data_IF_323098157587
#
_entry.id   IF_323098157587
#
_cell.length_a   1.000
_cell.length_b   1.000
_cell.length_c   1.000
_cell.angle_alpha   90.00
_cell.angle_beta   90.00
_cell.angle_gamma   90.00
#
_symmetry.space_group_name_H-M   'P 1'
#
loop_
_entity.id
_entity.type
_entity.pdbx_description
1 polymer ?
#
# COMPACT_ATOMS: atom_id res chain seq x y z
N UNK A 1 -33.13 11.59 -43.17
CA UNK A 1 -32.89 11.29 -42.06
C UNK A 1 -32.75 11.87 -40.69
N UNK A 2 -34.12 11.95 -39.75
CA UNK A 2 -34.23 12.54 -38.33
C UNK A 2 -34.00 12.05 -37.48
N UNK A 3 -32.56 12.09 -37.12
CA UNK A 3 -32.26 11.38 -35.72
C UNK A 3 -32.79 12.46 -34.70
N UNK A 4 -34.04 11.92 -33.92
CA UNK A 4 -34.43 12.31 -32.83
C UNK A 4 -33.17 12.09 -31.20
N UNK A 5 -32.80 13.36 -30.80
CA UNK A 5 -31.93 13.29 -29.35
C UNK A 5 -32.92 12.74 -28.98
N UNK A 6 -33.30 11.82 -28.32
CA UNK A 6 -34.02 11.75 -27.05
C UNK A 6 -33.19 12.23 -25.82
N UNK A 7 -33.09 13.53 -25.47
CA UNK A 7 -32.59 13.98 -23.93
C UNK A 7 -33.39 12.93 -22.83
N UNK A 8 -32.45 11.91 -22.22
CA UNK A 8 -32.63 11.23 -21.12
C UNK A 8 -31.95 12.31 -20.38
N UNK A 9 -32.90 13.05 -19.23
CA UNK A 9 -32.91 13.34 -18.10
C UNK A 9 -33.47 12.66 -17.06
N UNK A 10 -31.76 12.13 -16.26
CA UNK A 10 -31.98 11.43 -15.15
C UNK A 10 -32.17 12.18 -14.29
N UNK A 11 -33.15 12.36 -13.59
CA UNK A 11 -33.62 13.07 -12.75
C UNK A 11 -32.99 12.28 -11.14
N UNK A 12 -31.98 13.19 -10.30
CA UNK A 12 -31.46 12.18 -9.60
C UNK A 12 -32.48 12.45 -8.17
N UNK A 13 -32.87 11.45 -8.26
CA UNK A 13 -33.98 11.52 -6.96
C UNK A 13 -32.84 11.16 -5.63
N UNK A 14 -32.31 12.28 -5.17
CA UNK A 14 -31.82 12.00 -3.41
C UNK A 14 -32.26 11.42 -2.36
N UNK A 15 -32.12 10.38 -1.96
CA UNK A 15 -33.14 9.94 -0.61
C UNK A 15 -31.98 10.66 0.44
N UNK A 16 -32.73 11.88 0.82
CA UNK A 16 -32.81 12.26 2.28
C UNK A 16 -32.54 11.47 3.34
N UNK A 17 -31.81 10.28 3.66
CA UNK A 17 -31.31 9.94 5.44
C UNK A 17 -31.03 10.92 5.84
N UNK A 18 -31.91 11.72 6.75
CA UNK A 18 -31.55 12.07 7.94
C UNK A 18 -31.70 11.64 9.05
N UNK A 19 -31.27 10.09 9.54
CA UNK A 19 -31.50 8.66 9.92
C UNK A 19 -30.18 9.40 11.20
N UNK A 20 -30.14 10.14 12.21
CA UNK A 20 -29.11 9.94 13.29
C UNK A 20 -29.71 9.23 14.05
N UNK A 21 -29.36 7.65 14.55
CA UNK A 21 -30.53 6.34 15.36
C UNK A 21 -29.21 5.96 15.27
N UNK A 22 -28.83 5.42 16.95
CA UNK A 22 -27.37 5.00 17.32
C UNK A 22 -27.49 3.47 16.82
N UNK A 23 -25.99 3.35 16.30
CA UNK A 23 -25.72 1.80 15.79
C UNK A 23 -25.24 2.02 16.95
N UNK A 24 -25.54 0.94 18.08
CA UNK A 24 -24.80 0.38 19.25
C UNK A 24 -23.66 -0.39 18.08
N UNK A 25 -22.64 -0.25 18.57
CA UNK A 25 -21.40 -0.94 17.65
C UNK A 25 -21.72 -2.37 17.68
N UNK A 26 -21.94 -3.92 16.86
CA UNK A 26 -21.03 -5.19 17.01
C UNK A 26 -20.54 -5.49 18.42
N UNK A 27 -21.28 -5.80 19.50
CA UNK A 27 -20.57 -6.48 20.47
C UNK A 27 -19.68 -7.78 20.17
N UNK A 28 -18.87 -7.59 19.83
CA UNK A 28 -18.07 -8.77 20.02
C UNK A 28 -17.19 -9.05 20.86
N UNK A 29 -17.67 -10.23 21.68
CA UNK A 29 -17.35 -10.63 22.99
C UNK A 29 -15.78 -11.40 22.90
N UNK A 30 -15.48 -10.59 23.79
CA UNK A 30 -13.86 -10.30 23.47
C UNK A 30 -13.39 -8.66 23.38
N UNK A 31 -13.96 -8.22 22.56
CA UNK A 31 -13.56 -6.79 22.47
C UNK A 31 -13.80 -5.59 24.04
N UNK A 32 -13.11 -6.37 24.92
CA UNK A 32 -12.56 -5.14 25.53
C UNK A 32 -11.61 -4.30 25.19
N UNK A 33 -12.18 -3.05 25.37
CA UNK A 33 -11.45 -1.81 25.09
C UNK A 33 -10.16 -1.45 25.39
N UNK A 34 -9.50 -2.18 24.54
CA UNK A 34 -7.80 -2.03 25.28
C UNK A 34 -7.48 -0.92 24.94
N UNK A 35 -7.95 0.01 25.66
CA UNK A 35 -7.26 1.71 26.14
C UNK A 35 -6.07 1.10 26.43
N UNK A 36 -5.55 2.26 25.56
CA UNK A 36 -3.78 1.95 25.10
C UNK A 36 -2.96 2.15 26.39
N UNK A 37 -3.11 0.88 27.36
CA UNK A 37 -1.64 0.13 27.86
C UNK A 37 -0.70 0.64 27.31
N UNK A 38 0.41 1.28 27.89
CA UNK A 38 2.04 1.61 27.48
C UNK A 38 2.04 0.04 27.09
N UNK A 39 2.56 -0.20 25.84
CA UNK A 39 2.43 -1.00 25.15
C UNK A 39 4.02 -1.89 25.12
N UNK A 40 3.90 -2.96 26.26
CA UNK A 40 5.18 -3.69 27.18
C UNK A 40 5.91 -3.71 25.92
N UNK A 41 7.74 -2.84 25.96
CA UNK A 41 8.00 -3.35 25.00
C UNK A 41 8.15 -5.04 24.90
N UNK A 42 8.64 -5.30 23.63
CA UNK A 42 9.05 -6.78 23.45
C UNK A 42 9.78 -6.86 24.26
N UNK A 43 9.47 -8.14 25.29
CA UNK A 43 11.24 -8.95 25.73
C UNK A 43 12.24 -9.03 24.68
N UNK A 44 13.17 -9.31 25.15
CA UNK A 44 14.86 -9.37 24.45
C UNK A 44 14.48 -10.64 23.61
N UNK A 45 13.80 -11.77 24.30
CA UNK A 45 13.41 -13.19 23.67
C UNK A 45 12.25 -12.70 22.38
N UNK A 46 11.97 -12.31 22.13
CA UNK A 46 10.93 -12.55 21.46
C UNK A 46 11.23 -12.58 19.81
N UNK A 47 12.29 -12.00 19.82
CA UNK A 47 12.70 -12.63 18.06
C UNK A 47 13.54 -13.37 18.24
N UNK A 48 14.01 -14.31 19.24
CA UNK A 48 14.74 -15.41 19.28
C UNK A 48 15.03 -16.38 17.94
N UNK A 49 16.00 -16.43 16.88
CA UNK A 49 15.78 -17.34 16.40
C UNK A 49 17.06 -18.83 16.05
N UNK A 50 17.79 -18.86 17.29
CA UNK A 50 19.13 -19.29 17.44
C UNK A 50 18.46 -20.50 16.93
N UNK A 51 17.68 -21.55 17.20
CA UNK A 51 17.36 -22.65 16.67
C UNK A 51 16.59 -22.92 15.18
N UNK A 52 16.86 -21.75 14.81
CA UNK A 52 16.60 -21.85 13.24
C UNK A 52 17.60 -22.27 12.27
N UNK A 53 18.02 -23.76 11.71
CA UNK A 53 18.65 -24.60 11.20
C UNK A 53 19.15 -23.78 9.70
N UNK A 54 18.75 -22.82 8.88
CA UNK A 54 18.74 -22.07 8.01
C UNK A 54 18.50 -20.25 8.45
N UNK A 55 19.63 -19.58 8.10
CA UNK A 55 19.25 -18.06 8.25
C UNK A 55 18.42 -17.34 7.41
N UNK A 56 17.59 -16.16 7.92
CA UNK A 56 16.70 -15.56 7.53
C UNK A 56 17.21 -15.48 5.70
N UNK A 57 16.53 -15.81 4.91
CA UNK A 57 16.33 -15.43 3.27
C UNK A 57 15.82 -14.03 3.14
N UNK A 58 15.45 -13.46 4.06
CA UNK A 58 14.81 -11.63 3.99
C UNK A 58 14.75 -10.60 2.82
N UNK A 59 15.80 -11.03 2.47
CA UNK A 59 16.63 -10.15 1.24
C UNK A 59 15.93 -10.73 -0.10
N UNK A 60 16.09 -11.61 -0.26
CA UNK A 60 15.24 -12.30 -1.53
C UNK A 60 13.82 -12.71 -1.30
N UNK A 61 13.29 -12.50 -0.21
CA UNK A 61 11.34 -12.42 -0.60
C UNK A 61 11.14 -11.15 -0.18
N UNK A 62 12.10 -9.85 0.24
CA UNK A 62 12.06 -8.46 0.28
C UNK A 62 12.08 -8.53 -1.74
N UNK A 63 12.72 -8.61 -2.03
CA UNK A 63 13.43 -8.26 -3.33
C UNK A 63 12.16 -8.56 -4.40
N UNK A 64 11.50 -10.46 -4.62
CA UNK A 64 10.54 -10.69 -4.96
C UNK A 64 9.30 -9.83 -4.73
N UNK A 65 8.93 -9.84 -3.19
CA UNK A 65 7.92 -8.73 -3.39
C UNK A 65 7.80 -7.50 -3.98
N UNK A 66 9.07 -7.22 -4.42
CA UNK A 66 9.44 -5.43 -4.51
C UNK A 66 9.17 -5.68 -6.22
N UNK A 67 9.87 -6.85 -6.76
CA UNK A 67 10.06 -6.99 -7.89
C UNK A 67 9.01 -6.53 -9.39
N UNK A 68 8.05 -6.87 -9.21
CA UNK A 68 6.45 -5.84 -10.20
C UNK A 68 6.80 -4.32 -10.43
N UNK A 69 6.58 -3.01 -8.78
CA UNK A 69 7.07 -2.38 -9.08
C UNK A 69 8.15 -1.75 -9.26
N UNK A 70 9.92 -2.79 -9.16
CA UNK A 70 10.82 -2.16 -9.63
C UNK A 70 10.95 -2.48 -11.03
N UNK A 71 9.97 -3.57 -11.43
CA UNK A 71 9.68 -3.38 -13.25
C UNK A 71 9.41 -2.31 -13.75
N UNK A 72 8.08 -2.18 -13.07
CA UNK A 72 7.39 -0.67 -13.18
C UNK A 72 8.56 0.52 -13.78
N UNK A 73 9.29 0.95 -11.98
CA UNK A 73 9.88 1.94 -12.30
C UNK A 73 11.08 2.00 -13.36
N UNK A 74 11.61 0.25 -14.18
CA UNK A 74 12.17 0.61 -14.83
C UNK A 74 11.92 0.92 -16.46
N UNK A 75 10.58 0.74 -16.25
CA UNK A 75 10.08 0.74 -17.61
C UNK A 75 9.71 2.79 -17.76
N UNK A 76 9.69 3.24 -16.98
CA UNK A 76 9.73 4.48 -16.68
C UNK A 76 11.20 5.04 -16.82
N UNK A 77 11.73 4.92 -15.89
CA UNK A 77 13.70 5.03 -16.64
C UNK A 77 13.74 4.78 -17.85
N UNK A 78 13.36 3.85 -18.58
CA UNK A 78 13.82 3.85 -20.20
C UNK A 78 12.54 4.81 -20.98
N UNK A 79 11.37 4.75 -20.70
CA UNK A 79 10.47 6.21 -21.54
C UNK A 79 11.10 7.61 -21.26
N UNK A 80 11.18 7.79 -22.76
CA UNK A 80 12.16 9.35 -22.49
C UNK A 80 10.88 10.40 -22.19
N UNK A 81 9.80 10.29 -22.48
CA UNK A 81 8.16 10.99 -22.38
C UNK A 81 8.10 10.75 -20.98
N UNK A 82 8.79 9.97 -20.24
CA UNK A 82 8.03 10.51 -18.75
C UNK A 82 9.04 11.04 -17.97
N UNK A 83 8.65 12.60 -17.91
CA UNK A 83 9.59 13.50 -16.97
C UNK A 83 10.21 13.24 -15.84
N UNK A 84 11.86 13.54 -15.74
CA UNK A 84 12.48 12.77 -15.14
C UNK A 84 12.34 13.16 -13.51
N UNK A 85 11.72 14.83 -13.30
CA UNK A 85 11.27 14.62 -11.66
C UNK A 85 10.14 13.48 -10.86
N UNK A 86 9.49 13.54 -12.45
CA UNK A 86 8.63 11.87 -11.92
C UNK A 86 8.87 10.86 -11.36
N UNK A 87 10.00 10.03 -11.93
CA UNK A 87 10.76 8.82 -11.96
C UNK A 87 11.75 9.46 -10.29
N UNK A 88 12.24 10.61 -10.33
CA UNK A 88 12.91 10.78 -9.28
C UNK A 88 12.10 10.83 -7.95
N UNK A 89 10.89 10.76 -8.12
CA UNK A 89 9.55 10.90 -6.84
C UNK A 89 9.45 9.37 -6.45
N UNK A 90 9.34 9.18 -7.61
CA UNK A 90 8.90 7.40 -7.31
C UNK A 90 9.93 6.89 -7.08
N UNK A 91 11.32 6.75 -7.26
CA UNK A 91 12.77 5.99 -6.82
C UNK A 91 13.00 6.42 -5.22
N UNK A 92 12.90 8.10 -4.76
CA UNK A 92 12.58 8.37 -3.74
C UNK A 92 11.69 7.58 -2.93
N UNK A 93 10.25 7.28 -2.92
CA UNK A 93 9.56 6.86 -2.65
C UNK A 93 9.65 4.71 -2.14
N UNK A 94 10.11 4.71 -3.51
CA UNK A 94 10.58 3.04 -3.34
C UNK A 94 11.53 2.78 -2.68
N UNK A 95 13.03 3.99 -2.21
CA UNK A 95 14.18 3.72 -1.28
C UNK A 95 13.34 4.01 0.22
N UNK A 96 12.32 4.25 0.69
CA UNK A 96 11.75 4.47 1.56
C UNK A 96 11.04 3.17 2.14
N UNK A 97 10.64 2.19 0.84
CA UNK A 97 9.47 1.15 1.18
C UNK A 97 10.91 0.40 1.57
N UNK A 98 11.95 0.39 0.28
CA UNK A 98 13.05 -1.15 0.77
C UNK A 98 14.06 -0.86 1.74
N UNK A 99 14.40 0.07 2.15
CA UNK A 99 15.25 1.11 2.99
C UNK A 99 16.22 1.21 2.21
N UNK A 100 16.52 0.50 0.50
CA UNK A 100 17.85 0.94 0.05
C UNK A 100 17.71 2.46 -0.51
N UNK A 101 18.66 2.31 -1.17
CA UNK A 101 18.71 4.05 -2.05
C UNK A 101 18.80 3.27 -3.37
N UNK A 102 17.41 3.50 -3.92
CA UNK A 102 17.31 3.56 -5.00
C UNK A 102 17.15 4.59 -6.40
N UNK A 103 17.94 3.88 -7.52
CA UNK A 103 18.12 4.67 -8.97
C UNK A 103 17.30 3.76 -9.72
N UNK A 104 17.33 4.50 -11.38
CA UNK A 104 17.20 3.58 -12.56
C UNK A 104 18.45 2.01 -12.73
N UNK A 105 19.48 2.33 -11.86
CA UNK A 105 20.63 1.67 -12.28
C UNK A 105 20.41 -0.04 -11.03
N UNK A 106 20.21 0.72 -9.80
CA UNK A 106 20.16 -0.57 -8.81
C UNK A 106 18.86 -1.34 -8.81
N UNK A 107 17.83 -0.88 -9.70
CA UNK A 107 16.61 -1.41 -10.39
C UNK A 107 17.45 -3.00 -11.04
N UNK A 108 17.80 -2.92 -12.10
CA UNK A 108 18.37 -3.69 -12.43
C UNK A 108 18.77 -5.20 -11.30
N UNK A 109 18.82 -5.39 -10.20
CA UNK A 109 19.10 -5.67 -8.80
C UNK A 109 18.29 -6.57 -8.22
N UNK A 110 16.82 -6.62 -8.80
CA UNK A 110 15.43 -6.96 -8.63
C UNK A 110 15.19 -7.62 -9.67
#
# INVERSE_FOLDING_TARGET
MRFSVLLFSVSLMLPAVAGAQNAAAPVVPGADAAEGAPGKKPDEGWRNTDGYPFPAIAKTVADMQNLAYAMTLRDYCSDRRVPDAFVLERLARFSQLTGREESCQTLLDY
#
